data_IF_567927583126
#
_entry.id   IF_567927583126
#
_cell.length_a   1.000
_cell.length_b   1.000
_cell.length_c   1.000
_cell.angle_alpha   90.00
_cell.angle_beta   90.00
_cell.angle_gamma   90.00
#
_symmetry.space_group_name_H-M   'P 1'
#
loop_
_entity.id
_entity.type
_entity.pdbx_description
1 polymer ?
#
# COMPACT_ATOMS: atom_id res chain seq x y z
N UNK A 1 8.83 19.57 -17.57
CA UNK A 1 8.34 18.21 -16.38
C UNK A 1 7.25 17.39 -17.32
N UNK A 2 7.61 15.89 -16.81
CA UNK A 2 6.66 15.21 -18.02
C UNK A 2 5.72 14.80 -16.75
N UNK A 3 4.60 13.78 -17.43
CA UNK A 3 3.63 13.63 -16.15
C UNK A 3 4.35 12.56 -15.25
N UNK A 4 5.11 11.81 -15.58
CA UNK A 4 6.30 11.08 -14.49
C UNK A 4 7.28 11.69 -13.79
N UNK A 5 7.67 13.04 -13.66
CA UNK A 5 8.56 13.65 -13.03
C UNK A 5 7.47 14.17 -12.03
N UNK A 6 6.30 14.18 -12.25
CA UNK A 6 5.14 14.55 -11.17
C UNK A 6 4.97 13.78 -9.90
N UNK A 7 5.61 12.63 -10.17
CA UNK A 7 5.54 11.67 -9.15
C UNK A 7 6.25 11.98 -7.97
N UNK A 8 7.28 12.62 -8.44
CA UNK A 8 8.43 12.81 -7.31
C UNK A 8 7.88 14.83 -6.45
N UNK A 9 7.11 15.09 -7.25
CA UNK A 9 6.55 16.32 -6.31
C UNK A 9 5.55 16.28 -5.41
N UNK A 10 5.61 17.00 -4.17
CA UNK A 10 4.65 16.96 -2.99
C UNK A 10 3.55 18.31 -3.84
N UNK A 11 2.23 17.62 -4.27
CA UNK A 11 1.40 19.12 -4.70
C UNK A 11 -0.10 18.57 -4.11
N UNK A 12 -0.07 17.47 -3.90
CA UNK A 12 -1.42 17.19 -2.87
C UNK A 12 -1.90 17.94 -1.36
N UNK A 13 -2.76 18.20 -0.80
CA UNK A 13 -3.01 18.85 0.33
C UNK A 13 -3.03 17.34 1.12
N UNK A 14 -2.10 16.65 1.25
CA UNK A 14 -1.60 15.36 2.14
C UNK A 14 -2.23 15.00 3.51
N UNK A 15 -2.32 16.05 4.19
CA UNK A 15 -2.71 16.54 5.42
C UNK A 15 -3.78 17.30 5.86
N UNK A 16 -4.80 17.56 4.68
CA UNK A 16 -6.05 17.96 4.99
C UNK A 16 -7.31 17.34 6.43
N UNK A 17 -7.22 18.07 7.13
CA UNK A 17 -8.10 17.50 8.31
C UNK A 17 -9.25 17.14 8.20
N UNK A 18 -10.43 17.57 7.32
CA UNK A 18 -11.18 16.75 6.73
C UNK A 18 -11.41 15.35 6.23
N UNK A 19 -10.23 14.70 6.13
CA UNK A 19 -9.96 13.29 5.76
C UNK A 19 -9.99 11.77 7.39
N UNK A 20 -10.58 12.28 8.03
CA UNK A 20 -10.98 11.85 10.00
C UNK A 20 -9.92 11.29 10.18
N UNK A 21 -9.78 10.74 10.81
CA UNK A 21 -9.03 10.20 12.05
C UNK A 21 -8.67 8.53 11.92
N UNK A 22 -8.99 7.67 10.90
CA UNK A 22 -8.88 6.36 10.61
C UNK A 22 -7.54 6.43 10.06
N UNK A 23 -6.86 5.51 10.36
CA UNK A 23 -4.82 4.75 9.93
C UNK A 23 -5.06 5.52 8.29
N UNK A 24 -4.01 6.03 8.08
CA UNK A 24 -4.33 6.27 6.74
C UNK A 24 -3.05 4.95 5.83
N UNK A 25 -3.36 4.08 5.62
CA UNK A 25 -2.62 3.20 4.73
C UNK A 25 -2.77 3.40 3.22
N UNK A 26 -1.28 3.02 3.07
CA UNK A 26 -0.68 2.90 1.77
C UNK A 26 -0.26 1.41 1.12
N UNK A 27 -1.41 0.69 0.40
CA UNK A 27 -1.10 -0.76 0.01
C UNK A 27 -0.07 -0.93 -0.98
N UNK A 28 0.89 -1.70 -1.30
CA UNK A 28 1.80 -1.72 -2.55
C UNK A 28 2.08 -3.11 -2.94
N UNK A 29 1.79 -3.40 -4.22
CA UNK A 29 2.28 -4.47 -5.07
C UNK A 29 2.90 -3.96 -6.40
N UNK A 30 3.22 -4.86 -7.17
CA UNK A 30 4.11 -4.25 -8.58
C UNK A 30 3.05 -3.85 -9.54
N UNK A 31 1.99 -3.70 -9.69
CA UNK A 31 1.37 -3.43 -10.62
C UNK A 31 -0.26 -2.60 -10.10
N UNK A 32 -0.46 -2.45 -9.10
CA UNK A 32 -1.79 -1.47 -8.19
C UNK A 32 -2.79 -2.47 -8.46
N UNK A 33 -3.05 -3.89 -9.09
CA UNK A 33 -4.18 -4.35 -9.95
C UNK A 33 -4.78 -5.13 -9.25
N UNK A 34 -4.10 -6.29 -8.45
CA UNK A 34 -4.35 -7.42 -7.45
C UNK A 34 -4.18 -7.11 -6.28
N UNK A 35 -3.25 -7.54 -5.73
CA UNK A 35 -2.69 -8.21 -4.38
C UNK A 35 -3.31 -6.40 -3.03
N UNK A 36 -2.30 -5.37 -3.64
CA UNK A 36 -2.30 -4.20 -3.12
C UNK A 36 -3.88 -3.66 -3.10
N UNK A 37 -4.90 -3.84 -4.24
CA UNK A 37 -6.31 -3.67 -4.41
C UNK A 37 -6.61 -4.50 -3.21
N UNK A 38 -6.71 -5.48 -3.24
CA UNK A 38 -7.56 -6.59 -2.10
C UNK A 38 -6.84 -6.38 -0.94
N UNK A 39 -5.69 -6.05 -0.40
CA UNK A 39 -5.49 -5.20 0.70
C UNK A 39 -6.36 -4.44 0.98
N UNK A 40 -6.33 -3.59 0.46
CA UNK A 40 -6.70 -2.10 0.58
C UNK A 40 -8.18 -2.13 0.91
N UNK A 41 -8.80 -3.07 0.17
CA UNK A 41 -10.58 -3.96 0.67
C UNK A 41 -10.15 -4.31 1.96
N UNK A 42 -9.70 -5.12 1.88
CA UNK A 42 -9.23 -5.90 3.46
C UNK A 42 -9.45 -4.50 4.98
N UNK A 43 -8.52 -3.68 4.88
CA UNK A 43 -8.83 -2.82 5.14
C UNK A 43 -9.43 -1.65 5.24
N UNK A 44 -9.93 -1.50 4.60
CA UNK A 44 -11.48 -0.54 4.42
C UNK A 44 -12.38 -0.95 5.05
N UNK A 45 -12.56 -2.31 5.14
CA UNK A 45 -13.39 -3.08 5.73
C UNK A 45 -13.38 -3.62 7.32
N UNK A 46 -11.63 -3.38 7.40
CA UNK A 46 -11.34 -3.26 8.91
C UNK A 46 -11.87 -1.76 9.32
N UNK A 47 -11.70 -0.69 8.84
CA UNK A 47 -12.07 0.47 8.79
C UNK A 47 -11.22 1.55 9.05
N UNK A 48 -10.13 0.94 8.30
CA UNK A 48 -8.95 2.14 7.89
C UNK A 48 -8.97 2.84 6.23
N UNK A 49 -8.56 3.78 5.86
CA UNK A 49 -8.23 4.71 5.17
C UNK A 49 -7.36 4.26 4.32
N UNK A 50 -7.65 3.15 3.30
CA UNK A 50 -6.85 2.59 2.56
C UNK A 50 -7.09 3.18 0.85
N UNK A 51 -5.88 2.83 0.82
CA UNK A 51 -5.73 3.19 -0.68
C UNK A 51 -4.53 2.27 -1.34
N UNK A 52 -5.10 1.85 -2.61
CA UNK A 52 -3.44 0.90 -3.59
C UNK A 52 -2.74 1.75 -4.54
N UNK A 53 -1.95 1.36 -5.24
CA UNK A 53 -0.40 1.57 -6.03
C UNK A 53 0.40 0.18 -6.52
N UNK A 54 1.03 0.52 -7.65
CA UNK A 54 2.05 -0.19 -7.84
C UNK A 54 3.51 0.19 -7.41
N UNK A 55 4.60 -0.29 -7.64
CA UNK A 55 5.96 0.02 -7.39
C UNK A 55 6.58 -0.23 -8.56
N UNK A 56 6.05 -0.79 -9.39
CA UNK A 56 7.07 -0.97 -10.70
C UNK A 56 6.16 0.69 -11.91
N UNK A 57 6.64 1.48 -12.10
CA UNK A 57 6.23 3.31 -12.51
C UNK A 57 5.89 2.55 -13.78
N UNK A 58 6.71 1.71 -14.98
CA UNK A 58 6.65 1.27 -16.31
C UNK A 58 4.98 0.39 -16.35
N UNK A 59 4.69 -0.45 -15.46
CA UNK A 59 2.90 -1.25 -15.36
C UNK A 59 2.56 -0.67 -14.32
N UNK A 60 2.38 -0.13 -13.42
CA UNK A 60 1.63 0.46 -12.58
C UNK A 60 0.45 1.37 -13.00
N UNK A 61 -0.84 0.52 -12.64
CA UNK A 61 -2.08 1.54 -12.82
C UNK A 61 -1.84 2.97 -12.41
N UNK A 62 -1.70 2.64 -11.30
CA UNK A 62 -1.35 4.00 -10.08
C UNK A 62 0.32 3.86 -9.57
N UNK A 63 1.44 4.36 -10.17
CA UNK A 63 2.26 4.19 -9.59
C UNK A 63 2.39 4.89 -8.36
N UNK A 64 3.02 4.27 -7.60
CA UNK A 64 3.63 4.57 -5.64
C UNK A 64 4.52 6.33 -6.00
N UNK A 65 3.70 7.42 -5.46
CA UNK A 65 4.75 8.57 -5.94
C UNK A 65 4.61 9.24 -3.99
N UNK A 66 5.57 10.31 -4.13
CA UNK A 66 5.96 11.11 -3.08
C UNK A 66 4.36 11.58 -2.16
N UNK A 67 3.52 11.87 -3.00
CA UNK A 67 2.04 12.68 -2.48
C UNK A 67 1.37 11.11 -1.66
N UNK A 68 1.48 10.17 -2.36
CA UNK A 68 0.82 8.98 -1.64
C UNK A 68 2.18 8.47 -0.31
N UNK A 69 3.28 8.72 -0.37
CA UNK A 69 3.85 8.25 0.71
C UNK A 69 3.90 9.01 1.54
N UNK A 70 3.85 10.81 1.56
CA UNK A 70 3.58 11.57 2.59
C UNK A 70 1.98 11.53 3.30
N UNK A 71 1.25 10.92 2.23
CA UNK A 71 -0.28 11.05 2.41
C UNK A 71 -0.51 10.28 3.72
N UNK A 72 0.43 8.78 3.59
CA UNK A 72 0.11 7.60 3.93
C UNK A 72 0.61 7.79 5.42
N UNK A 73 0.19 7.07 6.74
CA UNK A 73 1.01 6.78 8.09
C UNK A 73 1.13 5.32 7.82
N UNK A 74 0.92 4.04 7.55
CA UNK A 74 1.61 2.90 7.06
C UNK A 74 1.68 2.45 5.37
N UNK A 75 2.58 2.08 5.38
CA UNK A 75 3.06 1.89 3.50
C UNK A 75 3.02 0.44 3.90
N UNK A 76 2.06 -0.78 3.18
CA UNK A 76 1.92 -1.98 3.84
C UNK A 76 2.68 -2.78 1.69
N UNK A 77 3.90 -3.06 1.70
CA UNK A 77 4.44 -3.67 0.94
C UNK A 77 4.05 -5.06 0.91
N UNK A 78 3.48 -5.79 -0.30
CA UNK A 78 2.76 -7.10 -0.34
C UNK A 78 3.92 -8.05 -0.27
N UNK A 79 5.33 -7.69 -0.93
CA UNK A 79 6.39 -8.24 -1.50
C UNK A 79 7.54 -7.30 -0.96
N UNK A 80 9.20 -8.01 -0.49
CA UNK A 80 10.11 -7.30 -0.39
C UNK A 80 10.48 -6.76 -1.57
N UNK A 81 10.35 -7.32 -2.65
CA UNK A 81 10.97 -6.54 -3.79
C UNK A 81 10.35 -5.30 -4.11
N UNK A 82 8.88 -5.53 -3.98
CA UNK A 82 7.95 -3.80 -4.19
C UNK A 82 8.17 -2.83 -3.06
N UNK A 83 8.84 -3.23 -2.14
CA UNK A 83 9.83 -2.57 -0.99
C UNK A 83 11.23 -1.90 -1.11
N UNK A 84 12.02 -2.71 -1.68
CA UNK A 84 13.01 -3.24 -2.46
C UNK A 84 13.11 -1.96 -3.64
N UNK A 85 12.38 -2.14 -4.81
CA UNK A 85 12.01 -0.90 -6.10
C UNK A 85 11.37 0.37 -5.46
N UNK A 86 10.73 0.32 -4.32
CA UNK A 86 10.38 1.60 -4.00
C UNK A 86 11.49 2.13 -3.32
N UNK A 87 12.32 2.10 -2.29
CA UNK A 87 13.56 2.63 -2.02
C UNK A 87 14.44 2.87 -3.28
N UNK A 88 14.80 1.93 -4.30
CA UNK A 88 15.52 2.06 -5.55
C UNK A 88 14.97 3.52 -6.17
N UNK A 89 13.69 3.74 -6.17
CA UNK A 89 13.07 4.83 -7.07
C UNK A 89 13.66 6.01 -5.71
N UNK A 90 13.11 6.19 -5.25
CA UNK A 90 13.78 7.40 -4.23
C UNK A 90 14.72 7.51 -3.75
N UNK A 91 15.53 6.94 -4.04
CA UNK A 91 17.48 6.71 -3.55
C UNK A 91 18.18 7.79 -3.66
N UNK A 92 17.66 8.72 -4.23
CA UNK A 92 17.82 10.23 -4.30
C UNK A 92 17.49 10.79 -3.45
N UNK A 93 16.56 11.01 -2.98
CA UNK A 93 15.84 11.97 -1.54
C UNK A 93 15.98 11.36 0.07
N UNK A 94 16.83 10.93 0.80
CA UNK A 94 16.96 11.03 2.03
C UNK A 94 15.65 10.96 3.30
N UNK A 95 15.31 12.08 2.74
CA UNK A 95 14.31 11.94 3.63
C UNK A 95 12.48 11.52 3.12
N UNK A 96 12.83 11.21 2.09
CA UNK A 96 11.64 10.36 1.56
C UNK A 96 12.14 8.88 1.78
N UNK A 97 13.47 8.26 1.90
CA UNK A 97 13.67 7.38 1.72
C UNK A 97 13.39 6.71 3.75
N UNK A 98 13.89 8.36 4.69
CA UNK A 98 13.58 7.32 5.91
C UNK A 98 12.09 7.88 6.33
N UNK A 99 11.46 8.40 5.25
CA UNK A 99 9.33 8.05 5.87
C UNK A 99 8.86 6.77 5.47
N UNK A 100 10.13 6.04 4.20
CA UNK A 100 9.32 5.30 3.74
C UNK A 100 9.94 3.89 4.73
N UNK A 101 11.31 4.27 5.07
CA UNK A 101 11.48 3.31 6.15
C UNK A 101 10.68 3.42 7.59
N UNK A 102 10.71 4.27 8.16
CA UNK A 102 9.70 4.42 8.87
C UNK A 102 8.08 4.12 9.18
N UNK A 103 7.41 3.94 8.48
CA UNK A 103 6.52 3.75 7.72
C UNK A 103 5.87 2.64 7.62
N UNK A 104 7.26 1.41 6.69
CA UNK A 104 6.67 0.44 6.16
C UNK A 104 6.51 -0.79 7.01
N UNK A 105 5.60 -1.61 6.16
CA UNK A 105 5.42 -3.25 6.98
C UNK A 105 5.95 -4.08 5.42
N UNK A 106 6.12 -5.17 5.91
CA UNK A 106 6.04 -6.12 4.41
C UNK A 106 5.69 -7.28 4.71
N UNK A 107 4.96 -7.78 3.92
CA UNK A 107 4.29 -9.13 4.07
C UNK A 107 4.49 -10.46 4.02
N UNK A 108 5.41 -10.22 2.74
CA UNK A 108 6.38 -11.28 1.58
C UNK A 108 5.14 -12.42 1.26
N UNK A 109 4.04 -11.72 0.63
CA UNK A 109 2.94 -12.79 0.34
C UNK A 109 3.41 -13.05 -1.47
N UNK A 110 3.25 -14.15 -1.95
CA UNK A 110 3.19 -14.41 -3.68
C UNK A 110 2.50 -14.07 -4.27
N UNK A 111 2.58 -13.63 -6.06
CA UNK A 111 1.78 -13.32 -6.31
C UNK A 111 0.43 -14.57 -7.53
N UNK A 112 -0.06 -15.73 -6.79
CA UNK A 112 -0.54 -16.50 -7.59
C UNK A 112 -2.08 -16.01 -7.54
N UNK A 113 -3.12 -15.83 -7.03
CA UNK A 113 -4.37 -15.41 -6.71
C UNK A 113 -4.51 -14.24 -7.46
N UNK A 114 -5.91 -14.46 -8.15
CA UNK A 114 -6.87 -13.31 -8.71
C UNK A 114 -7.33 -12.65 -7.30
N UNK A 115 -7.49 -11.07 -8.03
CA UNK A 115 -8.23 -9.80 -7.02
C UNK A 115 -8.94 -10.55 -5.84
N UNK A 116 -9.20 -10.23 -4.79
CA UNK A 116 -10.26 -10.77 -4.06
C UNK A 116 -10.48 -12.43 -3.80
N UNK A 117 -9.50 -12.58 -3.99
CA UNK A 117 -9.76 -14.40 -4.32
C UNK A 117 -9.67 -15.29 -2.85
N UNK A 118 -10.13 -15.59 -1.71
CA UNK A 118 -10.14 -16.51 -0.63
C UNK A 118 -9.17 -16.52 0.01
N UNK A 119 -7.97 -17.15 -0.60
CA UNK A 119 -7.07 -17.51 -0.29
C UNK A 119 -6.25 -16.18 -0.21
N UNK A 120 -6.09 -15.31 -1.08
CA UNK A 120 -5.08 -13.95 -0.95
C UNK A 120 -5.28 -13.31 0.28
N UNK A 121 -6.67 -13.51 0.85
CA UNK A 121 -7.33 -12.60 1.86
C UNK A 121 -7.01 -13.12 2.71
N UNK A 122 -6.76 -14.16 3.17
CA UNK A 122 -6.50 -15.40 4.50
C UNK A 122 -4.77 -14.85 4.59
N UNK A 123 -4.04 -15.26 3.58
CA UNK A 123 -2.30 -14.47 3.64
C UNK A 123 -2.41 -13.31 4.07
N UNK A 124 -3.22 -12.05 3.48
CA UNK A 124 -3.34 -11.15 3.16
C UNK A 124 -3.26 -10.51 5.53
N UNK A 125 -4.16 -11.06 5.72
CA UNK A 125 -5.09 -11.07 6.98
C UNK A 125 -3.73 -11.62 8.03
N UNK A 126 -3.21 -13.08 7.57
CA UNK A 126 -2.27 -13.89 8.42
C UNK A 126 -1.14 -12.72 8.52
N UNK A 127 -0.67 -12.51 7.18
CA UNK A 127 0.84 -11.53 7.45
C UNK A 127 0.41 -10.10 7.93
N UNK A 128 -1.21 -9.58 8.21
CA UNK A 128 -0.76 -8.16 9.20
C UNK A 128 -1.28 -8.66 10.55
N UNK A 129 -1.40 -9.66 10.88
CA UNK A 129 -1.17 -10.38 11.99
C UNK A 129 -0.01 -10.63 12.75
N UNK A 130 0.95 -10.93 12.00
CA UNK A 130 2.51 -11.04 12.53
C UNK A 130 2.82 -9.62 12.49
N UNK A 131 2.05 -8.40 12.50
CA UNK A 131 2.90 -7.12 12.16
C UNK A 131 1.11 -6.55 13.42
N UNK A 132 1.11 -6.87 13.79
CA UNK A 132 0.02 -6.92 14.97
C UNK A 132 -1.57 -5.94 14.87
N UNK A 133 -2.02 -6.27 13.34
CA UNK A 133 -3.06 -6.07 12.51
C UNK A 133 -4.21 -7.01 12.44
N UNK A 134 -4.63 -7.39 13.49
CA UNK A 134 -5.39 -8.08 13.95
C UNK A 134 -7.03 -7.89 13.20
N UNK A 135 -7.17 -8.85 12.33
CA UNK A 135 -8.26 -8.59 11.47
C UNK A 135 -9.44 -9.70 11.84
N UNK A 136 -10.34 -9.92 12.22
CA UNK A 136 -11.58 -10.93 12.17
C UNK A 136 -11.56 -11.31 10.38
N UNK A 137 -11.51 -12.92 10.05
CA UNK A 137 -11.79 -12.92 9.07
C UNK A 137 -12.81 -13.27 8.39
N UNK A 138 -14.35 -13.49 8.94
CA UNK A 138 -15.59 -13.23 9.56
C UNK A 138 -15.56 -11.73 9.05
N UNK A 139 -15.42 -10.92 9.10
CA UNK A 139 -15.79 -9.52 8.58
C UNK A 139 -15.29 -9.30 7.33
N UNK A 140 -14.81 -9.84 6.62
CA UNK A 140 -14.13 -9.88 5.26
C UNK A 140 -14.75 -10.85 4.60
N UNK A 141 -14.66 -11.98 4.83
CA UNK A 141 -15.50 -12.97 3.58
C UNK A 141 -16.65 -13.10 3.98
N UNK A 142 -17.22 -12.42 3.96
CA UNK A 142 -19.22 -12.31 4.47
C UNK A 142 -19.79 -12.57 2.65
N UNK A 143 -20.11 -13.37 2.34
CA UNK A 143 -20.55 -13.89 0.98
C UNK A 143 -21.07 -13.26 0.47
N UNK A 144 -20.83 -12.71 -0.79
CA UNK A 144 -21.45 -12.85 -2.35
C UNK A 144 -22.28 -13.05 -2.08
#
# INVERSE_FOLDING_TARGET
MTKTDAIFQLTAPYDNPFQGKDTRALCVCSAGLLRSPTLANVLIKHGWNARACGSYVDLALIPISLNLISWANRIIFVQKENYDATLKLFSHDTDVVQEILSKSIVLNIEDDSNYNHPRLIRHLISGLAEHDINIDPNSILTET
#
